data_IF_826844710788
#
_entry.id   IF_826844710788
#
_cell.length_a   1.000
_cell.length_b   1.000
_cell.length_c   1.000
_cell.angle_alpha   90.00
_cell.angle_beta   90.00
_cell.angle_gamma   90.00
#
_symmetry.space_group_name_H-M   'P 1'
#
loop_
_entity.id
_entity.type
_entity.pdbx_description
1 polymer ?
#
# COMPACT_ATOMS: atom_id res chain seq x y z
N UNK A 1 -4.55 -55.87 -27.21
CA UNK A 1 -5.65 -54.72 -27.01
C UNK A 1 -5.66 -54.30 -24.98
N UNK A 2 -4.72 -53.69 -25.11
CA UNK A 2 -4.82 -53.09 -23.38
C UNK A 2 -3.97 -51.34 -23.46
N UNK A 3 -4.73 -50.59 -23.89
CA UNK A 3 -3.76 -48.75 -24.00
C UNK A 3 -5.56 -48.36 -23.32
N UNK A 4 -5.40 -47.41 -23.08
CA UNK A 4 -6.72 -47.04 -22.02
C UNK A 4 -7.57 -46.51 -20.52
N UNK A 5 -6.20 -46.26 -19.77
CA UNK A 5 -6.77 -46.44 -18.42
C UNK A 5 -5.38 -45.64 -17.73
N UNK A 6 -4.75 -44.40 -18.77
CA UNK A 6 -3.36 -43.67 -18.36
C UNK A 6 -4.01 -42.44 -18.83
N UNK A 7 -4.24 -41.45 -18.29
CA UNK A 7 -4.40 -39.98 -18.63
C UNK A 7 -5.71 -39.13 -18.19
N UNK A 8 -5.68 -39.62 -16.73
CA UNK A 8 -6.55 -38.78 -15.89
C UNK A 8 -6.00 -38.13 -14.81
N UNK A 9 -5.02 -38.15 -14.55
CA UNK A 9 -4.13 -36.74 -13.87
C UNK A 9 -4.33 -35.59 -14.84
N UNK A 10 -5.69 -35.12 -14.87
CA UNK A 10 -5.80 -33.44 -15.31
C UNK A 10 -4.59 -32.67 -13.88
N UNK A 11 -3.29 -32.64 -14.31
CA UNK A 11 -3.02 -31.67 -13.66
C UNK A 11 -3.63 -30.35 -13.69
N UNK A 12 -4.45 -30.25 -12.45
CA UNK A 12 -4.41 -29.30 -12.09
C UNK A 12 -3.50 -28.20 -11.64
N UNK A 13 -2.86 -28.10 -12.27
CA UNK A 13 -1.22 -26.85 -12.11
C UNK A 13 -2.48 -25.76 -11.28
N UNK A 14 -2.60 -25.75 -10.30
CA UNK A 14 -3.09 -24.50 -9.32
C UNK A 14 -1.89 -23.78 -9.64
N UNK A 15 -2.23 -22.36 -10.71
CA UNK A 15 -1.94 -21.43 -10.48
C UNK A 15 -1.96 -20.80 -9.29
N UNK A 16 -1.06 -21.15 -7.99
CA UNK A 16 -1.02 -20.49 -7.00
C UNK A 16 -0.25 -19.27 -7.26
N UNK A 17 -0.69 -18.20 -7.69
CA UNK A 17 -0.86 -16.47 -8.02
C UNK A 17 -0.14 -16.24 -6.52
N UNK A 18 1.55 -16.55 -6.01
CA UNK A 18 2.16 -15.90 -5.04
C UNK A 18 1.92 -14.67 -5.33
N UNK A 19 0.95 -14.26 -4.55
CA UNK A 19 0.80 -12.79 -4.53
C UNK A 19 2.15 -11.63 -3.55
N UNK A 20 3.55 -11.53 -4.19
CA UNK A 20 4.75 -11.03 -3.69
C UNK A 20 3.87 -9.43 -3.13
N UNK A 21 4.23 -9.42 -1.68
CA UNK A 21 3.75 -8.26 -1.18
C UNK A 21 4.55 -6.90 -1.94
N UNK A 22 3.87 -6.06 -2.71
CA UNK A 22 4.78 -5.19 -3.55
C UNK A 22 4.48 -3.64 -3.08
N UNK A 23 5.51 -2.99 -2.03
CA UNK A 23 5.52 -1.71 -1.43
C UNK A 23 5.74 -0.85 -2.48
N UNK A 24 6.98 -1.10 -3.28
CA UNK A 24 7.76 0.45 -4.24
C UNK A 24 6.48 0.36 -5.17
N UNK A 25 6.45 1.97 -5.50
CA UNK A 25 5.58 2.28 -6.28
C UNK A 25 4.67 3.78 -5.99
N UNK A 26 4.26 4.04 -7.30
CA UNK A 26 3.65 5.42 -6.94
C UNK A 26 1.85 5.05 -6.38
N UNK A 27 1.69 5.68 -4.97
CA UNK A 27 0.48 5.68 -4.30
C UNK A 27 -0.79 6.90 -4.60
N UNK A 28 -1.47 7.23 -4.63
CA UNK A 28 -2.48 8.54 -4.57
C UNK A 28 -2.95 8.87 -3.00
N UNK A 29 -2.84 9.62 -2.41
CA UNK A 29 -3.33 9.93 -1.36
C UNK A 29 -4.88 10.17 -1.44
N UNK A 30 -5.63 9.35 -0.38
CA UNK A 30 -7.44 9.82 -0.50
C UNK A 30 -7.66 10.60 0.62
N UNK A 31 -8.86 11.33 -0.09
CA UNK A 31 -9.40 12.17 0.82
C UNK A 31 -10.16 12.25 2.38
N UNK A 32 -9.45 11.04 3.11
CA UNK A 32 -10.03 10.95 4.29
C UNK A 32 -9.60 11.44 5.71
N UNK A 33 -8.34 12.33 5.00
CA UNK A 33 -7.53 13.32 6.31
C UNK A 33 -7.89 14.12 6.75
N UNK A 34 -8.36 14.41 7.57
CA UNK A 34 -8.87 16.14 7.97
C UNK A 34 -7.68 17.07 8.28
N UNK A 35 -7.15 17.84 7.21
CA UNK A 35 -6.09 18.69 7.24
C UNK A 35 -6.22 20.26 8.17
N UNK A 36 -7.42 20.15 9.18
CA UNK A 36 -7.79 21.16 10.03
C UNK A 36 -6.99 21.18 11.49
N UNK A 37 -7.14 19.48 11.77
CA UNK A 37 -5.76 19.27 13.17
C UNK A 37 -4.84 18.44 12.29
N UNK A 38 -4.82 17.57 11.40
CA UNK A 38 -3.58 16.74 10.78
C UNK A 38 -2.82 17.53 9.58
N UNK A 39 -1.15 16.88 10.11
CA UNK A 39 -0.80 17.14 8.90
C UNK A 39 -0.70 16.02 7.58
N UNK A 40 -1.63 16.01 6.44
CA UNK A 40 -1.81 15.12 5.67
C UNK A 40 -1.09 14.70 4.59
N UNK A 41 -0.73 13.70 4.08
CA UNK A 41 -0.16 13.23 2.40
C UNK A 41 -1.65 13.78 1.70
N UNK A 42 -1.10 14.45 0.60
CA UNK A 42 -1.99 14.68 -0.77
C UNK A 42 -0.73 14.56 -2.24
N UNK A 43 -1.87 14.34 -2.92
CA UNK A 43 -1.78 14.30 -4.27
C UNK A 43 -0.98 12.49 -4.25
N UNK A 44 0.48 12.16 -4.92
CA UNK A 44 1.06 11.40 -5.08
C UNK A 44 2.30 11.25 -4.48
N UNK A 45 2.54 10.12 -3.69
CA UNK A 45 3.27 9.47 -2.58
C UNK A 45 4.38 8.54 -3.30
N UNK A 46 5.48 8.88 -3.50
CA UNK A 46 6.35 7.43 -4.06
C UNK A 46 6.53 6.55 -2.75
N UNK A 47 7.25 5.40 -3.18
CA UNK A 47 7.57 4.65 -2.41
C UNK A 47 8.89 4.17 -2.67
N UNK A 48 10.48 4.04 -2.67
CA UNK A 48 11.04 3.64 -3.31
C UNK A 48 11.96 2.83 -2.64
N UNK A 49 12.08 1.51 -2.50
CA UNK A 49 12.87 0.46 -2.26
C UNK A 49 14.27 0.90 -2.37
N UNK A 50 14.78 1.03 -0.43
CA UNK A 50 16.23 1.23 -0.06
C UNK A 50 16.56 -0.15 0.57
N UNK A 51 16.05 -0.95 0.92
CA UNK A 51 16.67 -2.19 1.37
C UNK A 51 15.70 -2.98 1.79
N UNK A 52 15.71 -4.41 1.70
CA UNK A 52 15.09 -5.66 2.09
C UNK A 52 13.56 -5.30 2.54
N UNK A 53 13.46 -4.62 3.60
CA UNK A 53 12.55 -4.08 4.48
C UNK A 53 12.15 -2.33 4.63
N UNK A 54 12.85 -1.70 4.05
CA UNK A 54 12.93 -0.38 4.05
C UNK A 54 12.88 0.02 2.67
N UNK A 55 11.49 1.21 2.91
CA UNK A 55 11.18 2.11 1.75
C UNK A 55 11.58 3.93 1.78
N UNK A 56 11.97 4.59 1.40
CA UNK A 56 11.85 5.90 1.12
C UNK A 56 10.53 5.95 0.90
N UNK A 57 9.94 7.05 1.63
CA UNK A 57 8.48 7.41 1.59
C UNK A 57 8.67 9.27 1.28
N UNK A 58 8.87 9.79 0.29
CA UNK A 58 8.80 11.36 -0.64
C UNK A 58 7.00 11.87 -0.83
N UNK A 59 6.71 12.68 -0.16
CA UNK A 59 5.25 13.17 -0.47
C UNK A 59 4.94 14.30 -0.69
N UNK A 60 4.19 15.40 -1.11
CA UNK A 60 3.59 16.19 -0.81
C UNK A 60 2.66 16.70 0.61
N UNK A 61 2.70 17.39 1.53
CA UNK A 61 2.06 17.46 2.47
C UNK A 61 1.40 18.30 2.41
N UNK A 62 -0.28 18.51 3.62
CA UNK A 62 -1.00 19.86 3.68
C UNK A 62 -1.43 19.66 4.92
N UNK A 63 -1.99 20.74 5.62
CA UNK A 63 -2.82 20.87 7.10
C UNK A 63 -2.03 21.40 8.15
N UNK A 64 -3.10 21.87 9.11
CA UNK A 64 -2.33 22.69 9.72
C UNK A 64 -1.06 22.20 10.66
N UNK A 65 -1.09 20.79 11.08
CA UNK A 65 -0.29 20.41 11.52
C UNK A 65 1.19 19.95 10.95
N UNK A 66 1.16 20.87 9.84
CA UNK A 66 2.71 20.38 9.19
C UNK A 66 3.67 21.20 9.71
N UNK A 67 3.35 22.57 10.35
CA UNK A 67 4.51 23.32 10.59
C UNK A 67 5.07 24.35 9.64
N UNK A 68 4.27 24.69 8.67
CA UNK A 68 4.99 24.79 6.90
C UNK A 68 5.79 24.33 6.49
N UNK A 69 5.59 22.31 6.44
CA UNK A 69 6.16 22.02 5.90
C UNK A 69 5.37 21.66 4.60
N UNK A 70 5.86 21.37 3.39
CA UNK A 70 5.03 21.25 2.27
C UNK A 70 5.40 19.23 2.03
N UNK A 71 6.46 19.23 2.28
CA UNK A 71 6.81 17.80 1.33
C UNK A 71 7.82 16.87 3.25
N UNK A 72 6.93 16.28 2.83
CA UNK A 72 7.76 14.93 3.93
C UNK A 72 9.05 13.90 3.07
N UNK A 73 9.64 13.54 3.87
CA UNK A 73 10.87 12.86 3.53
C UNK A 73 10.74 12.04 5.05
N UNK A 74 10.87 10.47 4.40
CA UNK A 74 11.26 9.67 5.45
C UNK A 74 11.11 8.36 5.43
N UNK A 75 11.05 7.33 6.37
CA UNK A 75 11.37 5.75 5.90
C UNK A 75 10.10 5.08 6.58
N UNK A 76 9.83 4.02 5.48
CA UNK A 76 8.26 3.01 5.94
C UNK A 76 9.52 1.72 6.08
N UNK A 77 9.30 1.13 6.87
CA UNK A 77 10.01 -0.06 7.49
C UNK A 77 8.59 -1.11 7.58
N UNK A 78 8.75 -2.09 7.46
CA UNK A 78 7.78 -3.03 6.53
C UNK A 78 8.45 -5.17 7.07
N UNK A 79 7.31 -5.31 7.12
CA UNK A 79 7.52 -7.34 7.39
C UNK A 79 6.14 -7.40 7.39
N UNK A 80 6.20 -7.89 6.07
CA UNK A 80 4.95 -8.76 5.26
C UNK A 80 4.31 -7.93 5.33
N UNK A 81 2.57 -7.91 5.09
CA UNK A 81 1.80 -6.81 4.72
C UNK A 81 1.47 -5.63 5.91
N UNK A 82 2.95 -5.80 6.55
CA UNK A 82 2.45 -4.83 8.06
C UNK A 82 3.54 -3.90 7.64
N UNK A 83 4.20 -2.72 8.25
CA UNK A 83 4.49 -1.39 7.91
C UNK A 83 4.16 -0.61 9.34
N UNK A 84 5.67 0.33 9.41
CA UNK A 84 5.53 1.05 10.54
C UNK A 84 6.63 2.81 10.05
N UNK A 85 6.11 3.67 10.47
CA UNK A 85 6.59 4.67 10.17
C UNK A 85 6.29 6.41 11.22
N UNK A 86 7.39 7.17 11.62
CA UNK A 86 6.99 8.47 12.18
C UNK A 86 6.95 8.91 11.12
N UNK A 87 5.36 9.56 11.17
CA UNK A 87 4.93 11.10 10.50
C UNK A 87 4.81 11.98 11.47
N UNK A 88 5.94 13.34 11.36
CA UNK A 88 5.45 14.54 12.34
C UNK A 88 5.57 14.19 14.01
N UNK A 89 5.96 13.30 13.85
CA UNK A 89 6.44 12.98 15.24
C UNK A 89 5.44 11.95 15.73
N UNK A 90 4.19 11.48 14.91
CA UNK A 90 3.37 10.58 15.31
C UNK A 90 3.63 9.17 14.64
N UNK A 91 3.48 8.26 15.79
CA UNK A 91 3.41 6.77 15.74
C UNK A 91 2.55 6.25 14.83
N UNK A 92 2.81 5.65 13.13
CA UNK A 92 2.23 5.55 11.82
C UNK A 92 2.59 3.71 11.51
N UNK A 93 1.10 2.89 11.84
CA UNK A 93 1.32 1.78 11.06
C UNK A 93 0.44 1.98 10.02
N UNK A 94 0.71 0.80 8.90
CA UNK A 94 0.85 0.95 7.57
C UNK A 94 0.60 -0.60 7.14
N UNK A 95 -0.99 -0.52 6.46
CA UNK A 95 -1.34 -2.12 6.00
C UNK A 95 -1.01 -1.82 4.60
N UNK A 96 -0.38 -2.73 4.09
CA UNK A 96 -0.86 -3.01 2.60
C UNK A 96 -1.72 -4.20 2.38
N UNK A 97 -2.74 -4.01 1.66
CA UNK A 97 -3.76 -4.83 0.93
C UNK A 97 -3.11 -6.20 0.68
N UNK A 98 -3.44 -7.48 0.86
CA UNK A 98 -2.87 -8.74 0.34
C UNK A 98 -3.11 -8.98 -1.39
N UNK A 99 -3.55 -7.72 -2.51
CA UNK A 99 -3.22 -7.59 -3.75
C UNK A 99 -1.85 -6.50 -3.92
N UNK A 100 -1.91 -6.03 -3.14
CA UNK A 100 -0.89 -5.00 -3.11
C UNK A 100 -1.52 -3.59 -3.71
N UNK A 101 -2.80 -3.54 -3.97
CA UNK A 101 -3.18 -2.63 -4.85
C UNK A 101 -3.27 -1.12 -3.86
N UNK A 102 -3.75 -1.40 -2.55
CA UNK A 102 -3.81 0.21 -1.35
C UNK A 102 -3.25 -0.24 -0.43
N UNK A 103 -2.64 0.74 0.67
CA UNK A 103 -2.17 0.95 1.68
C UNK A 103 -3.09 1.39 2.65
N UNK A 104 -3.64 1.08 3.88
CA UNK A 104 -3.91 1.85 5.53
C UNK A 104 -3.39 2.61 5.99
N UNK A 105 -3.38 3.75 6.40
CA UNK A 105 -2.53 4.41 7.15
C UNK A 105 -3.25 4.78 8.68
N UNK A 106 -2.84 4.38 9.54
CA UNK A 106 -3.46 4.60 10.56
C UNK A 106 -2.20 5.08 11.53
N UNK A 107 -2.44 6.66 12.16
CA UNK A 107 -2.15 7.54 13.39
C UNK A 107 -2.66 7.17 14.75
N UNK A 108 -1.91 6.14 15.47
CA UNK A 108 -1.83 5.92 16.80
C UNK A 108 -1.90 6.86 17.67
N UNK A 109 -1.65 7.96 17.40
CA UNK A 109 -1.44 9.33 18.44
C UNK A 109 -3.47 9.80 18.06
N UNK A 110 -3.44 9.99 16.95
CA UNK A 110 -4.95 10.63 16.17
C UNK A 110 -5.25 9.79 15.44
N UNK A 111 -6.35 9.19 15.46
CA UNK A 111 -7.52 8.39 14.49
C UNK A 111 -7.96 8.84 13.21
N UNK A 112 -7.92 10.32 13.34
CA UNK A 112 -8.53 11.18 12.54
C UNK A 112 -8.03 11.66 11.32
N UNK A 113 -6.57 11.59 11.72
CA UNK A 113 -5.36 11.62 11.08
C UNK A 113 -5.04 10.40 10.16
N UNK A 114 -5.41 9.55 10.09
CA UNK A 114 -5.77 7.98 9.08
C UNK A 114 -5.90 8.10 7.55
N UNK A 115 -5.52 7.70 7.14
CA UNK A 115 -5.56 8.06 5.48
C UNK A 115 -5.49 6.40 4.91
N UNK A 116 -6.31 6.51 3.42
CA UNK A 116 -5.83 5.05 2.74
C UNK A 116 -5.33 5.98 1.29
N UNK A 117 -4.44 5.16 1.11
CA UNK A 117 -3.29 4.96 -0.56
C UNK A 117 -3.51 4.17 -1.07
N UNK A 118 -3.74 4.63 -2.74
CA UNK A 118 -4.82 3.63 -3.53
C UNK A 118 -2.96 3.51 -4.66
N UNK A 119 -2.38 2.31 -5.01
CA UNK A 119 -1.17 2.52 -5.87
C UNK A 119 -1.45 2.54 -7.59
N UNK A 120 -0.98 3.42 -7.69
CA UNK A 120 -1.36 3.50 -9.16
C UNK A 120 -0.32 2.72 -10.26
N UNK A 121 -1.01 2.57 -11.55
CA UNK A 121 -0.97 1.59 -12.21
C UNK A 121 -1.24 0.11 -12.19
N UNK A 122 -1.84 -0.32 -11.00
CA UNK A 122 -2.42 -1.81 -11.08
C UNK A 122 -3.83 -1.60 -12.06
N UNK A 123 -4.20 -2.24 -12.79
CA UNK A 123 -4.97 -2.47 -13.75
C UNK A 123 -5.85 -3.52 -13.15
N UNK A 124 -6.67 -2.95 -12.32
CA UNK A 124 -8.32 -3.24 -11.20
C UNK A 124 -8.69 -4.30 -12.27
N UNK A 125 -8.60 -5.63 -12.50
CA UNK A 125 -9.17 -6.28 -13.12
C UNK A 125 -10.88 -6.02 -12.54
N UNK A 126 -11.61 -5.58 -13.28
CA UNK A 126 -12.92 -5.00 -12.75
C UNK A 126 -13.32 -6.43 -13.44
N UNK A 127 -13.89 -7.54 -12.57
CA UNK A 127 -14.54 -8.81 -12.88
C UNK A 127 -15.99 -8.46 -13.19
N UNK A 128 -16.44 -7.00 -13.00
CA UNK A 128 -17.63 -6.32 -12.92
C UNK A 128 -17.91 -6.16 -14.49
N UNK A 129 -16.95 -6.78 -15.35
CA UNK A 129 -17.53 -6.26 -17.01
C UNK A 129 -17.94 -8.22 -17.65
N UNK A 130 -17.87 -8.77 -16.78
CA UNK A 130 -18.02 -10.40 -17.35
C UNK A 130 -19.71 -10.50 -16.83
N UNK A 131 -20.52 -9.74 -17.39
CA UNK A 131 -21.92 -10.15 -17.22
C UNK A 131 -22.88 -10.05 -18.53
#
# INVERSE_FOLDING_TARGET
MLYSTFLLLLTVANLIVVHSQSWAGVYTAGTACDDAPCCCFFGQVVLTNTSANTYTVNSPVSGSDCNGITTYSGYLHTSGYKGWMILFSSNTSVTLHSDSSYVTVKNWDDPFCSVLGVKNGIAKLDIDTLN
#
